data_IF_175032020696
#
_entry.id   IF_175032020696
#
_cell.length_a   1.000
_cell.length_b   1.000
_cell.length_c   1.000
_cell.angle_alpha   90.00
_cell.angle_beta   90.00
_cell.angle_gamma   90.00
#
_symmetry.space_group_name_H-M   'P 1'
#
loop_
_entity.id
_entity.type
_entity.pdbx_description
1 polymer ?
#
# COMPACT_ATOMS: atom_id res chain seq x y z
N UNK A 1 -38.87 -87.85 -19.00
CA UNK A 1 -38.20 -86.66 -19.83
C UNK A 1 -39.20 -85.52 -19.00
N UNK A 2 -38.71 -84.89 -17.92
CA UNK A 2 -37.60 -83.99 -17.65
C UNK A 2 -38.07 -82.88 -18.11
N UNK A 3 -38.18 -81.66 -17.77
CA UNK A 3 -38.03 -80.17 -17.80
C UNK A 3 -37.69 -79.62 -16.37
N UNK A 4 -36.56 -79.48 -16.14
CA UNK A 4 -36.29 -79.03 -14.94
C UNK A 4 -36.91 -77.40 -15.23
N UNK A 5 -37.42 -76.59 -14.20
CA UNK A 5 -37.62 -75.06 -14.30
C UNK A 5 -36.00 -74.83 -12.91
N UNK A 6 -34.92 -74.53 -13.85
CA UNK A 6 -33.98 -73.63 -12.82
C UNK A 6 -33.54 -72.46 -13.15
N UNK A 7 -34.56 -71.63 -12.12
CA UNK A 7 -34.44 -69.99 -11.39
C UNK A 7 -33.28 -69.34 -11.34
N UNK A 8 -32.47 -68.94 -12.23
CA UNK A 8 -30.45 -68.43 -12.64
C UNK A 8 -30.80 -67.14 -11.35
N UNK A 9 -30.74 -67.19 -10.55
CA UNK A 9 -30.70 -65.69 -9.45
C UNK A 9 -28.57 -65.11 -9.68
N UNK A 10 -28.98 -64.10 -10.10
CA UNK A 10 -27.27 -63.73 -10.42
C UNK A 10 -27.84 -62.47 -9.43
N UNK A 11 -27.05 -62.68 -8.45
CA UNK A 11 -26.82 -61.92 -7.33
C UNK A 11 -25.91 -60.63 -8.28
N UNK A 12 -26.74 -59.02 -7.48
CA UNK A 12 -25.85 -57.66 -8.15
C UNK A 12 -25.21 -57.70 -6.86
N UNK A 13 -24.16 -57.71 -6.89
CA UNK A 13 -23.09 -57.08 -5.43
C UNK A 13 -23.14 -55.93 -5.81
N UNK A 14 -24.46 -55.30 -4.49
CA UNK A 14 -24.92 -53.92 -4.10
C UNK A 14 -23.24 -53.36 -3.37
N UNK A 15 -22.42 -52.99 -3.79
CA UNK A 15 -21.04 -51.97 -3.23
C UNK A 15 -22.11 -50.91 -2.03
N UNK A 16 -22.44 -51.39 -0.73
CA UNK A 16 -22.31 -50.67 0.78
C UNK A 16 -20.93 -49.56 0.67
N UNK A 17 -21.38 -48.40 -0.08
CA UNK A 17 -20.83 -47.26 0.20
C UNK A 17 -20.84 -46.65 1.34
N UNK A 18 -19.95 -46.99 2.43
CA UNK A 18 -19.87 -46.32 3.40
C UNK A 18 -19.32 -44.98 3.49
N UNK A 19 -19.66 -43.82 4.05
CA UNK A 19 -19.48 -42.70 4.04
C UNK A 19 -19.25 -42.18 5.55
N UNK A 20 -18.31 -41.12 6.20
CA UNK A 20 -18.22 -40.35 7.38
C UNK A 20 -17.80 -39.31 6.56
N UNK A 21 -18.82 -37.75 7.56
CA UNK A 21 -18.19 -36.66 7.51
C UNK A 21 -17.38 -35.84 8.35
N UNK A 22 -16.79 -34.79 8.35
CA UNK A 22 -16.54 -34.04 9.39
C UNK A 22 -16.77 -32.74 9.31
N UNK A 23 -16.90 -31.58 9.77
CA UNK A 23 -16.86 -29.97 10.01
C UNK A 23 -15.66 -29.49 9.93
N UNK A 24 -15.14 -28.67 9.15
CA UNK A 24 -13.74 -27.54 9.05
C UNK A 24 -14.26 -26.51 9.62
N UNK A 25 -13.67 -26.06 10.63
CA UNK A 25 -14.37 -24.25 10.78
C UNK A 25 -12.90 -23.45 10.47
N UNK A 26 -12.76 -22.65 9.21
CA UNK A 26 -11.81 -21.52 8.86
C UNK A 26 -11.96 -20.10 9.82
N UNK A 27 -11.25 -19.33 10.86
CA UNK A 27 -11.74 -18.09 11.60
C UNK A 27 -10.75 -17.39 10.95
N UNK A 28 -11.16 -16.23 10.19
CA UNK A 28 -10.21 -15.25 10.20
C UNK A 28 -10.57 -13.84 10.62
N UNK A 29 -9.33 -13.32 10.67
CA UNK A 29 -9.45 -12.40 11.53
C UNK A 29 -9.00 -10.57 10.51
N UNK A 30 -9.15 -9.56 10.91
CA UNK A 30 -8.98 -8.67 10.20
C UNK A 30 -7.48 -8.14 10.29
N UNK A 31 -6.56 -8.17 9.69
CA UNK A 31 -4.99 -7.95 9.80
C UNK A 31 -4.77 -6.78 8.98
N UNK A 32 -3.68 -5.99 9.48
CA UNK A 32 -3.20 -4.63 8.54
C UNK A 32 -2.28 -4.39 8.77
N UNK A 33 -1.04 -4.22 8.09
CA UNK A 33 0.34 -3.76 8.63
C UNK A 33 0.79 -2.79 7.43
N UNK A 34 1.66 -2.03 7.62
CA UNK A 34 2.18 -0.55 6.94
C UNK A 34 3.88 -0.72 7.29
N UNK A 35 4.75 -0.34 6.61
CA UNK A 35 6.12 -0.34 6.91
C UNK A 35 6.73 0.15 6.31
N UNK A 36 7.49 1.38 6.20
CA UNK A 36 8.62 2.08 5.68
C UNK A 36 9.67 0.88 5.40
N UNK A 37 10.18 1.46 4.07
CA UNK A 37 11.30 0.85 3.58
C UNK A 37 12.24 1.29 4.60
N UNK A 38 13.04 0.95 5.34
CA UNK A 38 14.13 1.30 6.34
C UNK A 38 15.06 2.05 5.50
N UNK A 39 16.15 1.76 4.60
CA UNK A 39 16.49 2.26 3.79
C UNK A 39 16.63 4.13 3.43
N UNK A 40 15.22 3.79 3.50
CA UNK A 40 14.40 5.28 2.83
C UNK A 40 14.05 5.86 4.03
N UNK A 41 14.36 5.52 5.15
CA UNK A 41 13.61 6.60 6.74
C UNK A 41 13.48 8.06 6.69
N UNK A 42 15.51 8.22 5.61
CA UNK A 42 15.33 9.72 5.82
C UNK A 42 15.42 10.13 4.12
N UNK A 43 13.96 10.51 3.91
CA UNK A 43 13.68 11.20 2.27
C UNK A 43 14.69 12.39 2.10
N UNK A 44 15.81 12.66 1.36
CA UNK A 44 16.56 13.94 1.20
C UNK A 44 16.58 14.82 -0.13
N UNK A 45 16.48 15.90 -0.03
CA UNK A 45 16.24 16.59 -1.91
C UNK A 45 16.57 18.07 -1.51
N UNK A 46 17.73 17.93 -2.34
CA UNK A 46 18.82 19.07 -1.96
C UNK A 46 18.73 20.09 -3.76
N UNK A 47 18.57 21.14 -3.33
CA UNK A 47 18.13 22.30 -4.36
C UNK A 47 19.41 22.74 -4.73
N UNK A 48 20.36 22.44 -5.42
CA UNK A 48 21.45 22.82 -5.56
C UNK A 48 21.93 24.15 -6.57
N UNK A 49 20.96 23.95 -7.78
CA UNK A 49 20.72 24.58 -8.96
C UNK A 49 19.46 25.94 -9.00
N UNK A 50 20.28 26.87 -9.89
CA UNK A 50 18.95 27.66 -10.15
C UNK A 50 17.69 27.35 -10.78
N UNK A 51 17.75 26.04 -11.49
CA UNK A 51 17.17 25.37 -12.27
C UNK A 51 16.02 24.27 -11.30
N UNK A 52 16.69 24.30 -10.11
CA UNK A 52 16.22 23.45 -8.79
C UNK A 52 15.11 24.49 -7.96
N UNK A 53 15.79 25.66 -8.17
CA UNK A 53 15.01 26.84 -7.22
C UNK A 53 13.67 27.60 -8.00
N UNK A 54 13.43 27.53 -9.48
CA UNK A 54 12.88 27.99 -10.48
C UNK A 54 11.42 26.67 -10.36
N UNK A 55 11.80 25.56 -11.04
CA UNK A 55 11.08 24.28 -11.28
C UNK A 55 11.24 23.51 -9.98
N UNK A 56 11.77 22.99 -8.84
CA UNK A 56 11.34 22.31 -7.87
C UNK A 56 12.54 21.53 -8.25
N UNK A 57 12.20 20.27 -7.44
CA UNK A 57 13.04 19.08 -7.92
C UNK A 57 12.39 17.56 -7.22
N UNK A 58 12.40 16.30 -7.92
CA UNK A 58 11.71 15.35 -7.19
C UNK A 58 12.84 13.98 -7.34
N UNK A 59 12.47 13.47 -6.29
CA UNK A 59 13.61 11.85 -6.14
C UNK A 59 12.27 11.05 -5.85
N UNK A 60 12.13 9.82 -6.88
CA UNK A 60 11.75 8.53 -6.87
C UNK A 60 12.12 7.67 -5.43
N UNK A 61 11.51 7.55 -4.46
CA UNK A 61 11.83 6.27 -3.62
C UNK A 61 10.87 4.82 -3.80
N UNK A 62 11.78 3.86 -4.74
CA UNK A 62 10.79 2.75 -4.92
C UNK A 62 10.91 1.51 -4.09
N UNK A 63 9.92 1.19 -4.15
CA UNK A 63 9.05 0.53 -2.94
C UNK A 63 9.02 1.04 -1.35
N UNK A 64 8.93 2.08 -1.42
CA UNK A 64 9.04 3.03 -0.36
C UNK A 64 8.19 2.80 0.66
N UNK A 65 6.43 2.26 0.56
CA UNK A 65 5.70 1.59 1.30
C UNK A 65 5.52 -0.10 1.34
N UNK A 66 5.31 -0.72 2.20
CA UNK A 66 4.74 -1.66 1.83
C UNK A 66 3.60 -2.35 2.79
N UNK A 67 2.73 -2.85 2.53
CA UNK A 67 1.45 -3.12 3.14
C UNK A 67 1.28 -4.31 3.07
N UNK A 68 0.40 -5.14 3.79
CA UNK A 68 -0.64 -6.13 3.92
C UNK A 68 -1.58 -5.58 4.43
N UNK A 69 -2.89 -6.46 3.93
CA UNK A 69 -4.44 -6.11 4.30
C UNK A 69 -5.52 -7.19 4.10
N UNK A 70 -5.81 -8.05 4.85
CA UNK A 70 -7.00 -8.90 4.57
C UNK A 70 -8.19 -8.47 3.80
N UNK A 71 -8.27 -6.85 4.10
CA UNK A 71 -9.88 -6.28 3.53
C UNK A 71 -9.22 -4.95 2.42
N UNK A 72 -10.36 -4.50 2.14
CA UNK A 72 -10.22 -3.00 1.82
C UNK A 72 -9.28 -1.87 2.36
N UNK A 73 -8.37 -0.82 1.75
CA UNK A 73 -7.67 -0.46 2.57
C UNK A 73 -7.38 0.94 2.36
N UNK A 74 -6.96 1.85 2.99
CA UNK A 74 -7.03 3.33 2.10
C UNK A 74 -5.24 3.45 3.28
N UNK A 75 -4.39 4.29 2.69
CA UNK A 75 -2.93 4.62 3.14
C UNK A 75 -3.51 5.85 2.76
N UNK A 76 -3.10 7.00 4.02
CA UNK A 76 -3.25 8.42 4.27
C UNK A 76 -1.62 8.46 4.80
N UNK A 77 -1.45 9.90 4.35
CA UNK A 77 0.03 10.51 4.59
C UNK A 77 -0.71 12.17 4.85
N UNK A 78 0.19 12.37 6.30
CA UNK A 78 0.26 13.66 7.08
C UNK A 78 1.50 14.04 7.47
N UNK A 79 1.84 15.25 7.77
CA UNK A 79 3.18 15.77 8.13
C UNK A 79 3.00 16.86 9.52
N UNK A 80 3.84 15.91 10.41
CA UNK A 80 3.73 16.51 11.85
C UNK A 80 3.88 17.90 11.68
N UNK A 81 4.74 18.92 11.23
CA UNK A 81 4.78 20.20 10.77
C UNK A 81 4.92 20.91 9.77
N UNK A 82 4.97 22.32 9.10
CA UNK A 82 5.99 22.74 8.20
C UNK A 82 7.42 22.29 8.19
N UNK A 83 8.25 22.00 7.18
CA UNK A 83 9.46 22.34 7.65
C UNK A 83 10.09 23.00 7.97
N UNK A 84 11.19 22.82 8.90
CA UNK A 84 11.70 23.81 10.22
C UNK A 84 13.28 23.55 9.92
N UNK A 85 13.86 24.23 10.18
CA UNK A 85 15.45 24.02 9.95
C UNK A 85 16.11 25.70 10.11
N UNK A 86 17.16 26.10 10.41
CA UNK A 86 17.75 27.42 10.51
C UNK A 86 16.91 28.86 11.30
N UNK A 87 16.36 28.33 12.44
CA UNK A 87 15.62 28.96 12.58
C UNK A 87 14.34 29.83 11.44
N UNK A 88 14.42 29.44 10.43
CA UNK A 88 13.08 29.39 9.79
C UNK A 88 12.09 28.66 9.21
N UNK A 89 10.96 28.46 8.76
CA UNK A 89 9.78 27.15 8.08
C UNK A 89 9.87 27.90 6.52
N UNK A 90 9.22 26.39 6.17
CA UNK A 90 9.13 26.42 4.62
C UNK A 90 7.88 25.36 4.99
N UNK A 91 6.65 26.08 4.16
CA UNK A 91 5.32 25.64 4.27
C UNK A 91 5.59 24.19 3.68
N UNK A 92 5.06 22.90 4.29
CA UNK A 92 4.99 21.73 3.76
C UNK A 92 4.23 21.61 2.61
N UNK A 93 3.33 22.42 1.85
CA UNK A 93 2.08 21.85 0.96
C UNK A 93 2.97 22.29 -0.15
N UNK A 94 4.35 23.01 -0.18
CA UNK A 94 5.25 22.60 -1.34
C UNK A 94 5.84 21.65 -1.54
N UNK A 95 5.67 20.38 -1.07
CA UNK A 95 6.12 19.26 -1.29
C UNK A 95 4.80 18.27 -1.80
N UNK A 96 4.92 17.58 -2.84
CA UNK A 96 3.84 16.96 -3.53
C UNK A 96 4.43 15.23 -3.48
N UNK A 97 3.43 14.15 -3.21
CA UNK A 97 3.57 12.96 -2.91
C UNK A 97 2.89 12.32 -4.04
N UNK A 98 3.71 11.76 -5.02
CA UNK A 98 2.93 11.11 -6.14
C UNK A 98 3.58 9.05 -6.21
N UNK A 99 2.14 8.63 -5.70
CA UNK A 99 2.37 7.13 -5.67
C UNK A 99 2.09 6.81 -6.92
N UNK A 100 2.98 5.22 -7.40
CA UNK A 100 3.21 4.32 -8.34
C UNK A 100 3.21 3.37 -7.55
N UNK A 101 2.41 2.01 -8.53
CA UNK A 101 2.71 0.86 -8.11
C UNK A 101 4.09 0.39 -8.01
N UNK A 102 4.55 -0.63 -6.86
CA UNK A 102 5.77 -0.64 -6.58
C UNK A 102 6.08 -2.12 -7.34
N UNK A 103 7.23 -2.82 -7.36
CA UNK A 103 7.47 -3.95 -7.45
C UNK A 103 7.44 -5.37 -6.60
N UNK A 104 6.42 -5.33 -5.93
CA UNK A 104 5.76 -6.17 -4.77
C UNK A 104 4.13 -6.32 -4.81
N UNK A 105 3.18 -7.60 -4.98
CA UNK A 105 2.50 -7.41 -5.09
C UNK A 105 2.35 -8.21 -6.62
N UNK A 106 1.28 -8.86 -6.78
CA UNK A 106 0.54 -9.39 -7.62
C UNK A 106 -0.48 -8.35 -8.60
N UNK A 107 -0.87 -9.09 -9.45
CA UNK A 107 -2.22 -8.21 -10.19
C UNK A 107 -3.38 -8.10 -8.67
N UNK A 108 -3.79 -6.89 -8.70
CA UNK A 108 -4.98 -6.62 -8.24
C UNK A 108 -6.38 -7.67 -8.13
N UNK A 109 -6.56 -7.73 -7.07
CA UNK A 109 -7.79 -8.11 -7.07
C UNK A 109 -9.00 -7.19 -7.23
N UNK A 110 -8.59 -6.02 -6.79
CA UNK A 110 -9.73 -5.18 -6.98
C UNK A 110 -9.19 -3.74 -7.32
N UNK A 111 -9.90 -2.49 -7.30
CA UNK A 111 -9.34 -1.42 -8.01
C UNK A 111 -8.07 -0.67 -6.80
N UNK A 112 -7.31 -0.38 -7.31
CA UNK A 112 -6.57 0.92 -6.86
C UNK A 112 -6.73 1.87 -7.42
N UNK A 113 -6.77 3.16 -6.37
CA UNK A 113 -6.71 4.36 -7.08
C UNK A 113 -5.55 4.71 -5.92
N UNK A 114 -4.41 5.74 -6.66
CA UNK A 114 -3.66 6.33 -6.38
C UNK A 114 -3.34 8.05 -7.03
N UNK A 115 -3.21 9.05 -6.10
CA UNK A 115 -3.76 10.45 -6.05
C UNK A 115 -2.44 10.82 -5.55
N UNK A 116 -1.74 11.68 -6.81
CA UNK A 116 -0.92 12.83 -6.21
C UNK A 116 -1.38 13.78 -4.92
N UNK A 117 -0.74 13.97 -4.14
CA UNK A 117 -1.44 14.52 -2.92
C UNK A 117 -0.25 15.29 -1.96
N UNK A 118 -0.06 16.95 -2.10
CA UNK A 118 0.09 17.48 -1.45
C UNK A 118 0.28 17.72 -0.27
N UNK A 119 1.71 17.48 0.41
CA UNK A 119 1.63 17.13 2.44
C UNK A 119 1.16 18.62 2.99
N UNK A 120 0.55 18.22 4.00
CA UNK A 120 -0.37 18.96 5.07
C UNK A 120 -0.14 18.30 6.52
N UNK A 121 -0.42 19.18 7.03
CA UNK A 121 -0.89 18.69 8.32
C UNK A 121 -1.78 18.23 9.09
N UNK A 122 -2.38 17.71 7.63
CA UNK A 122 -4.45 16.84 8.37
C UNK A 122 -3.50 15.81 7.28
N UNK A 123 -4.57 14.50 7.73
CA UNK A 123 -4.47 13.68 6.65
C UNK A 123 -5.19 13.63 5.90
N UNK A 124 -4.29 12.96 4.43
CA UNK A 124 -5.17 13.22 3.03
C UNK A 124 -4.97 11.56 2.77
N UNK A 125 -5.54 11.03 1.71
CA UNK A 125 -6.01 10.01 1.15
C UNK A 125 -4.80 10.01 0.26
N UNK A 126 -3.48 9.17 -0.02
CA UNK A 126 -2.09 8.71 -1.06
C UNK A 126 -3.02 7.98 -2.02
N UNK A 127 -3.42 6.74 -1.83
CA UNK A 127 -3.60 5.21 -1.66
C UNK A 127 -5.11 4.70 -1.34
N UNK A 128 -5.87 4.00 -1.97
CA UNK A 128 -7.33 3.35 -1.90
C UNK A 128 -7.64 2.03 -2.82
N UNK A 129 -7.67 1.16 -2.00
CA UNK A 129 -7.77 -0.15 -2.84
C UNK A 129 -9.35 -0.91 -2.35
N UNK A 130 -10.15 -1.33 -3.35
CA UNK A 130 -11.36 -1.60 -2.77
C UNK A 130 -11.48 -3.49 -2.82
N UNK A 131 -9.72 -3.90 -2.18
CA UNK A 131 -9.46 -5.28 -1.86
C UNK A 131 -8.49 -5.13 -1.24
N UNK A 132 -7.97 -6.51 -0.21
CA UNK A 132 -6.78 -6.43 0.43
C UNK A 132 -6.09 -7.04 -0.32
N UNK A 133 -4.77 -7.16 0.41
CA UNK A 133 -3.39 -7.76 -0.06
C UNK A 133 -2.95 -8.41 0.92
N UNK A 134 -2.07 -9.65 0.67
CA UNK A 134 -1.45 -10.26 1.45
C UNK A 134 -0.01 -9.88 1.47
N UNK A 135 0.51 -9.31 0.19
CA UNK A 135 1.26 -8.15 0.34
C UNK A 135 1.88 -7.50 -0.88
N UNK A 136 1.86 -6.23 -0.88
CA UNK A 136 1.95 -5.13 -1.56
C UNK A 136 2.98 -3.99 -1.31
N UNK A 137 3.81 -3.14 -2.44
CA UNK A 137 4.27 -2.12 -2.54
C UNK A 137 3.90 -0.87 -3.00
N UNK A 138 4.55 0.40 -2.91
CA UNK A 138 4.44 1.83 -3.78
C UNK A 138 5.26 2.16 -3.89
N UNK A 139 5.69 2.38 -4.92
CA UNK A 139 6.83 3.53 -4.92
C UNK A 139 6.24 5.38 -4.81
N UNK A 140 6.84 6.00 -4.02
CA UNK A 140 6.67 7.18 -3.68
C UNK A 140 7.52 8.34 -4.43
N UNK A 141 6.90 8.79 -5.65
CA UNK A 141 7.51 10.04 -6.12
C UNK A 141 7.42 11.36 -5.06
N UNK A 142 8.33 12.06 -4.40
CA UNK A 142 8.71 13.30 -3.30
C UNK A 142 9.07 14.42 -4.82
N UNK A 143 8.62 14.99 -4.82
CA UNK A 143 8.19 16.24 -5.80
C UNK A 143 8.31 17.73 -4.51
N UNK A 144 9.19 18.50 -4.78
CA UNK A 144 9.51 19.68 -4.19
C UNK A 144 9.74 21.02 -5.42
N UNK A 145 8.36 21.51 -5.23
CA UNK A 145 7.93 22.55 -5.72
C UNK A 145 9.41 23.83 -5.84
N UNK A 146 9.17 24.36 -7.18
CA UNK A 146 9.83 25.26 -7.12
C UNK A 146 9.46 26.75 -6.63
N UNK A 147 9.83 27.75 -6.37
CA UNK A 147 9.54 29.11 -6.16
C UNK A 147 10.02 30.12 -4.93
N UNK A 148 9.21 31.36 -4.79
CA UNK A 148 10.37 31.88 -4.09
C UNK A 148 9.55 31.59 -2.02
N UNK A 149 9.46 30.35 -1.91
CA UNK A 149 9.57 30.19 -0.78
C UNK A 149 10.89 29.08 -0.07
N UNK A 150 11.75 28.77 -1.12
CA UNK A 150 12.99 28.50 -0.84
C UNK A 150 14.13 30.13 -1.10
N UNK A 151 13.61 30.95 -1.57
CA UNK A 151 14.30 31.97 -1.46
C UNK A 151 14.59 33.03 0.41
N UNK A 152 15.80 33.89 0.34
CA UNK A 152 16.03 34.47 1.22
C UNK A 152 16.01 33.19 3.07
N UNK A 153 15.57 31.65 2.56
CA UNK A 153 16.54 30.88 3.89
C UNK A 153 17.49 31.17 3.94
N UNK A 154 18.00 30.78 5.29
CA UNK A 154 19.60 30.46 6.34
C UNK A 154 19.72 29.04 5.08
N UNK A 155 20.74 28.94 4.65
CA UNK A 155 21.46 27.88 3.82
C UNK A 155 21.46 26.82 5.48
N UNK A 156 20.42 25.47 5.20
CA UNK A 156 21.00 24.17 6.11
C UNK A 156 19.89 23.33 5.98
N UNK A 157 19.20 22.60 7.06
CA UNK A 157 18.34 21.29 6.56
C UNK A 157 17.20 21.55 6.92
N UNK A 158 15.81 21.82 6.54
CA UNK A 158 14.74 22.32 7.00
C UNK A 158 13.96 20.43 6.96
N UNK A 159 12.84 20.18 7.91
CA UNK A 159 13.00 18.59 7.98
C UNK A 159 11.49 18.57 8.77
N UNK A 160 10.72 18.07 8.41
CA UNK A 160 9.70 17.46 9.34
C UNK A 160 9.35 16.00 9.34
N UNK A 161 8.36 15.31 10.40
CA UNK A 161 8.16 13.89 10.36
C UNK A 161 7.03 13.70 9.52
N UNK A 162 7.20 12.95 8.35
CA UNK A 162 5.90 12.46 7.73
C UNK A 162 5.29 11.24 8.35
N UNK A 163 3.89 11.14 8.75
CA UNK A 163 3.40 9.84 9.14
C UNK A 163 2.11 9.43 8.11
N UNK A 164 3.35 7.84 7.81
CA UNK A 164 1.95 7.11 6.85
C UNK A 164 0.92 6.03 7.97
N UNK A 165 -0.45 6.55 7.47
CA UNK A 165 -1.25 5.67 8.46
C UNK A 165 -2.24 4.47 7.00
N UNK A 166 -2.07 3.39 7.37
CA UNK A 166 -3.00 2.24 6.73
C UNK A 166 -4.20 2.17 7.73
N UNK A 167 -5.40 1.88 6.79
CA UNK A 167 -6.70 1.89 8.00
C UNK A 167 -7.77 1.40 6.94
N UNK A 168 -8.98 0.70 8.06
CA UNK A 168 -9.98 -0.05 6.83
C UNK A 168 -10.94 1.85 6.33
N UNK A 169 -11.23 1.70 4.97
CA UNK A 169 -12.07 2.95 5.04
C UNK A 169 -13.74 2.34 5.10
#
# INVERSE_FOLDING_TARGET
>A
MLFALLASFCITEANAQNSAGTNLNIHLNDIQSIKINESQSNVGISLNTSNDYINGKSILEANHIEIMSSSNYEIRVSAASNLSGEGATIDIGTVTLTPTQGNIGGESQGSITMSPTALSLTDNTLVQSTSGDIKRSFDIEYHVSGGSEYLNKPTGTYSTLITYTILMP
#
